data_IF_900348795694
#
_entry.id   IF_900348795694
#
_cell.length_a   1.000
_cell.length_b   1.000
_cell.length_c   1.000
_cell.angle_alpha   90.00
_cell.angle_beta   90.00
_cell.angle_gamma   90.00
#
_symmetry.space_group_name_H-M   'P 1'
#
loop_
_entity.id
_entity.type
_entity.pdbx_description
1 polymer ?
#
# COMPACT_ATOMS: atom_id res chain seq x y z
N UNK A 1 16.40 -56.76 -7.53
CA UNK A 1 15.20 -56.40 -7.43
C UNK A 1 14.32 -56.02 -6.25
N UNK A 2 14.39 -56.62 -5.00
CA UNK A 2 13.54 -56.51 -4.01
C UNK A 2 13.83 -55.50 -3.25
N UNK A 3 15.26 -54.77 -3.56
CA UNK A 3 15.96 -54.02 -2.46
C UNK A 3 15.57 -52.62 -2.99
N UNK A 4 15.78 -52.88 -4.66
CA UNK A 4 15.17 -51.48 -4.93
C UNK A 4 13.67 -51.38 -5.33
N UNK A 5 12.74 -51.89 -5.14
CA UNK A 5 11.16 -51.86 -4.85
C UNK A 5 11.11 -51.28 -3.48
N UNK A 6 11.58 -51.41 -2.54
CA UNK A 6 11.99 -51.16 -0.96
C UNK A 6 12.45 -49.56 -0.87
N UNK A 7 13.88 -49.45 -2.13
CA UNK A 7 14.23 -47.91 -1.57
C UNK A 7 13.06 -47.14 -2.41
N UNK A 8 12.18 -47.23 -3.52
CA UNK A 8 11.22 -46.76 -3.96
C UNK A 8 10.17 -46.21 -3.36
N UNK A 9 9.60 -47.66 -2.43
CA UNK A 9 8.82 -47.07 -1.28
C UNK A 9 9.04 -46.03 -0.53
N UNK A 10 10.28 -46.04 0.08
CA UNK A 10 10.51 -45.77 0.72
C UNK A 10 11.13 -44.36 0.57
N UNK A 11 11.47 -43.88 -0.37
CA UNK A 11 11.52 -42.34 -0.74
C UNK A 11 10.50 -41.85 -1.26
N UNK A 12 9.79 -42.48 -2.03
CA UNK A 12 8.17 -42.16 -2.08
C UNK A 12 7.56 -41.75 -0.57
N UNK A 13 7.13 -42.29 0.26
CA UNK A 13 6.72 -42.10 1.92
C UNK A 13 7.41 -41.08 2.55
N UNK A 14 8.97 -40.99 1.97
CA UNK A 14 9.56 -39.74 2.94
C UNK A 14 9.33 -38.26 2.00
N UNK A 15 8.72 -38.40 0.81
CA UNK A 15 8.21 -37.22 0.21
C UNK A 15 6.95 -36.87 0.45
N UNK A 16 6.13 -37.75 0.75
CA UNK A 16 4.63 -37.85 1.20
C UNK A 16 4.23 -37.18 2.73
N UNK A 17 5.71 -37.56 3.48
CA UNK A 17 5.88 -37.12 5.00
C UNK A 17 6.34 -35.85 4.93
N UNK A 18 7.40 -35.17 3.95
CA UNK A 18 7.42 -33.99 3.67
C UNK A 18 6.43 -32.99 2.71
N UNK A 19 5.43 -33.42 2.79
CA UNK A 19 4.24 -32.85 1.98
C UNK A 19 3.67 -31.60 3.06
N UNK A 20 3.32 -31.68 3.97
CA UNK A 20 3.05 -31.29 4.93
C UNK A 20 3.85 -29.77 5.30
N UNK A 21 5.29 -30.51 5.47
CA UNK A 21 6.52 -29.45 6.19
C UNK A 21 6.72 -28.24 4.99
N UNK A 22 6.48 -28.82 3.48
CA UNK A 22 6.82 -27.90 2.41
C UNK A 22 5.39 -26.78 1.68
N UNK A 23 4.22 -27.77 2.48
CA UNK A 23 3.14 -26.25 2.71
C UNK A 23 3.41 -25.97 3.69
N UNK A 24 3.12 -26.15 4.92
CA UNK A 24 3.56 -25.19 5.61
C UNK A 24 4.66 -24.14 5.72
N UNK A 25 5.54 -24.49 4.53
CA UNK A 25 7.01 -23.37 4.42
C UNK A 25 6.36 -22.40 3.41
N UNK A 26 5.49 -22.98 2.43
CA UNK A 26 4.88 -21.76 1.71
C UNK A 26 3.81 -21.36 1.83
N UNK A 27 3.19 -21.78 3.02
CA UNK A 27 2.15 -20.97 3.55
C UNK A 27 2.34 -19.76 4.63
N UNK A 28 3.89 -19.88 5.20
CA UNK A 28 4.50 -18.72 5.92
C UNK A 28 4.70 -17.68 5.54
N UNK A 29 4.55 -17.88 3.63
CA UNK A 29 5.04 -16.81 2.88
C UNK A 29 3.82 -16.04 2.37
N UNK A 30 2.89 -16.69 2.68
CA UNK A 30 1.52 -15.98 2.01
C UNK A 30 0.76 -15.15 3.03
N UNK A 31 0.45 -13.73 2.68
CA UNK A 31 -0.65 -13.06 3.27
C UNK A 31 -1.67 -13.29 3.57
N UNK A 32 -2.06 -13.38 4.69
CA UNK A 32 -3.94 -13.58 5.55
C UNK A 32 -5.08 -14.14 4.17
N UNK A 33 -5.08 -13.03 3.17
CA UNK A 33 -5.59 -13.16 2.19
C UNK A 33 -5.79 -14.34 1.27
N UNK A 34 -4.29 -14.35 0.82
CA UNK A 34 -3.86 -15.17 0.71
C UNK A 34 -4.32 -16.83 0.64
N UNK A 35 -3.77 -17.58 1.88
CA UNK A 35 -4.48 -18.15 2.88
C UNK A 35 -6.17 -18.60 3.00
N UNK A 36 -7.03 -17.34 2.82
CA UNK A 36 -8.46 -17.94 2.82
C UNK A 36 -9.04 -17.53 1.40
N UNK A 37 -7.77 -17.64 0.37
CA UNK A 37 -8.91 -17.52 -0.86
C UNK A 37 -8.84 -19.10 -1.16
N UNK A 38 -10.17 -19.46 -1.65
CA UNK A 38 -10.27 -20.88 -2.50
C UNK A 38 -10.41 -20.25 -3.46
N UNK A 39 -9.83 -21.54 -4.79
CA UNK A 39 -9.24 -22.29 -4.27
C UNK A 39 -7.54 -21.95 -3.51
N UNK A 40 -7.34 -23.15 -2.79
CA UNK A 40 -5.59 -22.91 -1.93
C UNK A 40 -4.34 -22.99 -3.76
N UNK A 41 -4.01 -21.59 -3.73
CA UNK A 41 -2.78 -21.38 -4.12
C UNK A 41 -1.71 -21.91 -3.75
N UNK A 42 -1.00 -22.31 -4.60
CA UNK A 42 0.54 -23.21 -4.26
C UNK A 42 1.75 -22.53 -4.51
N UNK A 43 1.26 -21.35 -4.66
CA UNK A 43 2.70 -20.03 -4.94
C UNK A 43 1.84 -18.51 -4.07
N UNK A 44 3.28 -18.42 -3.78
CA UNK A 44 2.55 -17.09 -2.95
C UNK A 44 2.47 -15.99 -4.19
N UNK A 45 1.64 -14.71 -4.00
CA UNK A 45 2.35 -13.20 -4.66
C UNK A 45 3.19 -12.54 -3.89
N UNK A 46 3.77 -12.49 -2.69
CA UNK A 46 4.30 -12.19 -1.30
C UNK A 46 5.78 -12.15 -1.69
N UNK A 47 6.27 -13.21 -2.45
CA UNK A 47 7.84 -13.08 -2.33
C UNK A 47 8.46 -12.12 -2.61
N UNK A 48 8.05 -10.91 -3.20
CA UNK A 48 8.49 -9.29 -3.51
C UNK A 48 9.06 -9.08 -1.98
N UNK A 49 9.92 -7.97 -2.31
CA UNK A 49 10.79 -6.87 -1.28
C UNK A 49 9.73 -6.11 -1.37
N UNK A 50 9.33 -5.34 -2.89
CA UNK A 50 8.07 -4.62 -2.64
C UNK A 50 7.12 -4.98 -3.19
N UNK A 51 6.04 -4.61 -2.38
CA UNK A 51 4.57 -4.77 -3.08
C UNK A 51 3.69 -3.52 -3.10
N UNK A 52 2.69 -3.30 -4.40
CA UNK A 52 2.03 -2.38 -4.68
C UNK A 52 1.03 -2.61 -3.88
N UNK A 53 0.53 -1.83 -3.11
CA UNK A 53 -0.82 -2.32 -2.24
C UNK A 53 -2.32 -1.36 -2.83
N UNK A 54 -3.12 -1.94 -2.91
CA UNK A 54 -4.56 -0.99 -3.40
C UNK A 54 -4.84 -0.41 -2.07
N UNK A 55 -5.06 0.60 -2.65
CA UNK A 55 -6.08 1.62 -1.79
C UNK A 55 -6.99 2.44 -2.30
N UNK A 56 -8.23 3.01 -1.52
CA UNK A 56 -9.00 3.98 -2.26
C UNK A 56 -8.78 5.19 -1.45
N UNK A 57 -9.05 6.08 -2.04
CA UNK A 57 -9.08 7.34 -1.56
C UNK A 57 -10.47 7.78 -0.75
N UNK A 58 -10.70 8.07 -0.17
CA UNK A 58 -12.31 8.61 0.65
C UNK A 58 -11.86 10.15 0.51
N UNK A 59 -12.34 11.21 -0.19
CA UNK A 59 -13.26 12.65 0.04
C UNK A 59 -13.49 12.34 1.11
N UNK A 60 -12.99 13.23 2.93
CA UNK A 60 -13.88 13.31 3.93
C UNK A 60 -13.71 12.27 5.19
N UNK A 61 -14.36 12.15 6.05
CA UNK A 61 -14.10 11.55 7.30
C UNK A 61 -14.56 10.69 7.23
N UNK A 62 -13.75 9.53 7.18
CA UNK A 62 -13.90 8.14 7.21
C UNK A 62 -14.90 8.39 9.27
N UNK A 63 -16.42 7.65 9.02
CA UNK A 63 -17.03 7.11 10.46
C UNK A 63 -16.43 5.98 11.11
N UNK A 64 -15.42 6.26 11.19
CA UNK A 64 -14.35 4.76 11.70
C UNK A 64 -15.71 4.01 12.99
N UNK A 65 -16.10 2.76 12.43
CA UNK A 65 -16.96 1.97 13.44
C UNK A 65 -16.56 1.23 14.46
N UNK A 66 -16.97 1.49 16.30
CA UNK A 66 -16.38 0.80 17.10
C UNK A 66 -15.41 0.60 17.35
N UNK A 67 -14.58 0.59 18.42
CA UNK A 67 -13.17 0.26 18.45
C UNK A 67 -12.20 1.34 19.06
N UNK A 68 -12.35 2.96 18.86
CA UNK A 68 -11.03 3.48 18.34
C UNK A 68 -11.10 4.04 19.82
N UNK A 69 -10.00 4.28 20.24
CA UNK A 69 -9.30 5.00 21.59
C UNK A 69 -9.61 6.68 22.12
N UNK A 70 -9.69 6.74 22.90
CA UNK A 70 -10.49 8.55 22.94
C UNK A 70 -9.71 9.34 22.43
N UNK A 71 -8.03 9.42 22.40
CA UNK A 71 -7.38 9.49 21.73
C UNK A 71 -7.74 9.90 20.08
N UNK A 72 -7.95 8.62 19.45
CA UNK A 72 -8.05 9.19 17.82
C UNK A 72 -9.54 9.37 18.23
N UNK A 73 -10.44 9.52 18.78
CA UNK A 73 -11.82 9.62 18.45
C UNK A 73 -11.85 11.69 18.79
N UNK A 74 -11.28 12.00 19.43
CA UNK A 74 -10.83 13.33 20.00
C UNK A 74 -10.37 14.20 18.61
N UNK A 75 -9.40 13.52 17.35
CA UNK A 75 -8.50 14.09 16.62
C UNK A 75 -9.66 13.59 15.38
N UNK A 76 -10.51 12.59 15.52
CA UNK A 76 -12.05 12.61 14.45
C UNK A 76 -13.02 13.25 14.75
N UNK A 77 -12.98 13.97 15.67
CA UNK A 77 -13.89 15.41 15.88
C UNK A 77 -13.50 16.13 15.11
N UNK A 78 -12.88 16.34 14.34
CA UNK A 78 -12.84 17.83 13.79
C UNK A 78 -12.99 17.39 12.19
N UNK A 79 -13.94 17.55 11.92
CA UNK A 79 -14.60 17.12 10.58
C UNK A 79 -13.85 18.02 9.47
N UNK A 80 -12.51 17.66 9.34
CA UNK A 80 -11.88 18.52 7.99
C UNK A 80 -12.18 18.34 6.55
N UNK A 81 -12.75 19.51 6.41
CA UNK A 81 -12.95 19.05 4.82
C UNK A 81 -12.66 18.59 3.29
N UNK A 82 -11.00 19.49 4.03
CA UNK A 82 -9.92 18.97 3.51
C UNK A 82 -9.11 17.79 3.46
N UNK A 83 -9.48 16.83 4.06
CA UNK A 83 -8.48 15.74 4.08
C UNK A 83 -8.69 14.59 3.49
N UNK A 84 -8.03 14.33 2.70
CA UNK A 84 -7.60 13.45 1.52
C UNK A 84 -7.04 12.03 2.77
N UNK A 85 -7.71 11.55 3.11
CA UNK A 85 -8.07 9.81 3.74
C UNK A 85 -7.12 8.55 2.75
N UNK A 86 -6.19 8.02 2.54
CA UNK A 86 -5.31 6.74 1.95
C UNK A 86 -6.28 6.02 2.87
N UNK A 87 -7.24 4.95 2.88
CA UNK A 87 -7.37 3.83 3.55
C UNK A 87 -6.89 2.45 2.43
N UNK A 88 -5.74 1.41 2.68
CA UNK A 88 -5.73 0.68 2.33
C UNK A 88 -6.84 -0.66 2.15
N UNK A 89 -6.92 -0.90 1.13
CA UNK A 89 -8.16 -2.06 0.82
C UNK A 89 -7.66 -3.03 0.38
N UNK A 90 -6.48 -3.92 1.12
CA UNK A 90 -5.42 -4.86 1.10
C UNK A 90 -4.88 -5.42 2.47
N UNK A 91 -3.89 -6.44 2.27
CA UNK A 91 -3.60 -6.96 3.27
C UNK A 91 -2.78 -6.17 4.11
N UNK A 92 -2.67 -5.90 5.41
CA UNK A 92 -1.90 -5.05 6.16
C UNK A 92 -0.81 -5.72 6.51
N UNK A 93 0.16 -4.62 6.44
CA UNK A 93 1.60 -4.38 6.55
C UNK A 93 2.00 -3.98 7.52
N UNK A 94 2.96 -4.94 7.94
CA UNK A 94 3.38 -4.79 9.57
C UNK A 94 4.04 -3.42 9.32
N UNK A 95 5.26 -3.45 8.64
CA UNK A 95 6.11 -3.07 8.64
C UNK A 95 6.91 -2.59 7.08
N UNK A 96 7.46 -1.50 7.00
CA UNK A 96 7.92 -1.05 5.63
C UNK A 96 7.94 0.20 6.21
N UNK A 97 8.71 0.90 4.45
CA UNK A 97 8.84 2.23 3.56
C UNK A 97 7.34 2.76 2.94
N UNK A 98 6.65 3.10 3.16
CA UNK A 98 5.41 3.19 2.22
C UNK A 98 5.46 4.90 1.42
N UNK A 99 5.88 4.53 -0.15
CA UNK A 99 6.42 5.27 -1.07
C UNK A 99 4.79 5.23 -1.45
N UNK A 100 4.89 7.07 -1.81
CA UNK A 100 3.48 7.29 -1.98
C UNK A 100 4.15 8.10 -3.78
N UNK A 101 3.91 7.31 -4.95
CA UNK A 101 4.36 8.61 -5.86
C UNK A 101 3.09 9.63 -6.28
N UNK A 102 3.97 10.95 -5.49
CA UNK A 102 3.07 11.89 -6.11
C UNK A 102 3.20 12.50 -7.70
N UNK A 103 4.59 11.38 -8.41
CA UNK A 103 4.78 12.64 -10.02
C UNK A 103 3.51 12.11 -10.67
N UNK A 104 2.53 12.97 -11.32
CA UNK A 104 1.78 12.98 -12.00
C UNK A 104 0.30 12.06 -11.86
N UNK A 105 0.09 11.60 -10.32
CA UNK A 105 -0.90 11.26 -9.44
C UNK A 105 -1.98 12.60 -9.62
N UNK A 106 -3.26 11.93 -9.88
CA UNK A 106 -4.52 12.48 -9.59
C UNK A 106 -5.08 12.25 -8.63
N UNK A 107 -5.21 13.63 -7.41
CA UNK A 107 -5.69 13.00 -6.00
C UNK A 107 -6.80 14.05 -5.64
N UNK A 108 -7.19 15.38 -6.90
CA UNK A 108 -7.98 15.68 -6.29
C UNK A 108 -9.73 15.48 -7.21
N UNK A 109 -10.77 15.52 -6.92
CA UNK A 109 -11.81 15.24 -7.43
C UNK A 109 -12.43 16.77 -7.77
N UNK A 110 -12.14 17.62 -7.20
CA UNK A 110 -12.43 19.20 -8.04
C UNK A 110 -11.22 20.06 -7.06
N UNK A 111 -11.34 20.98 -7.70
CA UNK A 111 -9.96 22.07 -7.21
C UNK A 111 -10.69 23.72 -7.73
N UNK A 112 -10.78 24.23 -6.96
CA UNK A 112 -10.79 26.31 -6.99
C UNK A 112 -9.50 26.66 -7.77
N UNK A 113 -9.64 26.71 -8.83
CA UNK A 113 -8.29 27.54 -9.68
C UNK A 113 -7.62 28.52 -9.00
N UNK A 114 -9.20 29.68 -9.01
CA UNK A 114 -8.88 30.93 -8.91
C UNK A 114 -7.77 31.23 -7.64
N UNK A 115 -8.02 30.11 -6.35
CA UNK A 115 -7.55 30.10 -5.28
C UNK A 115 -6.43 29.57 -5.58
N UNK A 116 -6.21 28.45 -6.53
CA UNK A 116 -4.68 27.93 -6.54
C UNK A 116 -3.76 28.95 -7.26
N UNK A 117 -4.37 29.78 -8.19
CA UNK A 117 -3.67 30.52 -8.65
C UNK A 117 -3.19 31.76 -7.92
N UNK A 118 -4.05 32.25 -6.95
CA UNK A 118 -3.36 33.09 -5.70
C UNK A 118 -2.60 32.31 -4.79
N UNK A 119 -2.53 31.33 -4.51
CA UNK A 119 -1.51 30.57 -4.04
C UNK A 119 -0.09 30.27 -4.45
N UNK A 120 -0.21 30.12 -6.17
CA UNK A 120 1.16 30.22 -6.48
C UNK A 120 1.89 31.40 -6.76
N UNK A 121 1.20 32.49 -6.79
CA UNK A 121 1.49 34.19 -7.07
C UNK A 121 2.73 34.08 -5.57
N UNK A 122 1.91 33.48 -4.43
CA UNK A 122 2.66 33.65 -3.03
C UNK A 122 4.16 32.67 -2.79
N UNK A 123 3.78 31.83 -3.88
CA UNK A 123 5.15 31.20 -3.77
C UNK A 123 6.37 31.97 -3.99
N UNK A 124 7.45 31.63 -3.13
CA UNK A 124 8.68 31.98 -3.39
C UNK A 124 9.50 31.69 -4.83
N UNK A 125 9.00 30.43 -5.42
CA UNK A 125 9.53 30.08 -6.81
C UNK A 125 8.23 30.39 -7.84
N UNK A 126 8.53 30.29 -9.16
CA UNK A 126 7.88 30.62 -10.40
C UNK A 126 8.40 28.96 -10.92
N UNK A 127 6.95 28.28 -10.61
CA UNK A 127 6.68 26.75 -11.28
C UNK A 127 5.89 27.04 -12.65
N UNK A 128 6.63 25.99 -13.31
CA UNK A 128 5.76 25.93 -15.09
C UNK A 128 5.37 24.70 -14.92
N UNK A 129 3.25 24.75 -14.53
CA UNK A 129 2.53 23.79 -14.48
C UNK A 129 1.21 23.86 -15.59
N UNK A 130 0.45 22.54 -15.63
CA UNK A 130 -0.56 22.93 -16.47
C UNK A 130 -1.92 22.52 -15.48
N UNK A 131 -1.58 21.72 -14.81
CA UNK A 131 -2.51 21.05 -14.00
C UNK A 131 -1.91 21.63 -12.24
N UNK A 132 -3.30 22.04 -11.47
CA UNK A 132 -2.98 22.61 -9.58
C UNK A 132 -1.91 21.34 -9.27
N UNK A 133 -2.30 19.82 -9.89
CA UNK A 133 -1.65 18.73 -9.19
C UNK A 133 -0.41 19.00 -9.31
N UNK A 134 0.12 19.00 -10.77
CA UNK A 134 1.84 19.89 -11.26
C UNK A 134 2.17 20.87 -10.03
N UNK A 135 1.15 21.92 -9.77
CA UNK A 135 2.05 22.95 -9.03
C UNK A 135 2.15 22.57 -7.71
N UNK A 136 1.68 21.76 -7.21
CA UNK A 136 1.91 21.17 -5.72
C UNK A 136 2.76 20.10 -5.82
N UNK A 137 2.93 18.64 -6.62
CA UNK A 137 3.62 18.20 -6.68
C UNK A 137 5.39 19.13 -6.54
N UNK A 138 5.49 19.97 -7.94
CA UNK A 138 6.71 20.55 -8.24
C UNK A 138 7.06 21.52 -6.55
N UNK A 139 5.73 22.16 -6.26
CA UNK A 139 6.32 22.87 -4.53
C UNK A 139 6.84 21.95 -4.01
N UNK A 140 6.15 20.58 -3.53
CA UNK A 140 6.67 20.38 -2.75
C UNK A 140 8.09 19.11 -2.65
N UNK A 141 8.18 19.24 -3.86
CA UNK A 141 9.41 18.53 -3.97
C UNK A 141 10.30 19.50 -4.11
N UNK A 142 10.26 20.85 -4.62
CA UNK A 142 11.21 21.70 -4.31
C UNK A 142 11.13 22.13 -2.77
N UNK A 143 10.29 22.21 -2.28
CA UNK A 143 10.07 22.18 -0.48
C UNK A 143 11.29 21.26 -0.21
N UNK A 144 11.63 19.85 -0.04
CA UNK A 144 11.88 18.54 0.51
C UNK A 144 13.32 18.60 -0.14
N UNK A 145 13.66 19.07 -1.29
CA UNK A 145 14.95 18.98 -1.79
C UNK A 145 15.41 20.40 -1.31
N UNK A 146 14.85 21.28 -0.66
CA UNK A 146 15.69 22.87 -0.06
C UNK A 146 16.21 23.25 -1.41
N UNK A 147 15.53 23.12 -2.51
CA UNK A 147 15.90 24.18 -4.04
C UNK A 147 17.03 23.78 -4.68
N UNK A 148 17.65 21.88 -4.29
CA UNK A 148 18.24 21.39 -4.80
C UNK A 148 17.65 20.80 -6.27
N UNK A 149 17.92 21.85 -7.50
CA UNK A 149 17.22 21.17 -8.74
C UNK A 149 17.86 19.68 -9.50
N UNK A 150 16.87 18.87 -9.08
CA UNK A 150 17.45 17.63 -9.92
C UNK A 150 17.01 17.25 -11.62
#
# INVERSE_FOLDING_TARGET
MKKLVVYILLIFGAVVMLGPFIWMLLTSFKAPSEVQQWPPSFYTKNFAFSRDVKVILKPGVQRVAKGVSLREAYALKTAEENLLTITVNDDPFHRGTMTIPLKGAKYTTGVDVERVKELSSKSPVEFSWKTPEEFFEQFFIYYKSGGQNW
#
